data_IF_939453389413
#
_entry.id   IF_939453389413
#
_cell.length_a   1.000
_cell.length_b   1.000
_cell.length_c   1.000
_cell.angle_alpha   90.00
_cell.angle_beta   90.00
_cell.angle_gamma   90.00
#
_symmetry.space_group_name_H-M   'P 1'
#
loop_
_entity.id
_entity.type
_entity.pdbx_description
1 polymer ?
#
# COMPACT_ATOMS: atom_id res chain seq x y z
N UNK A 1 -11.89 -12.37 -13.35
CA UNK A 1 -11.15 -13.54 -12.40
C UNK A 1 -11.35 -13.39 -10.61
N UNK A 2 -11.42 -14.17 -10.24
CA UNK A 2 -10.90 -14.68 -8.82
C UNK A 2 -9.51 -13.81 -8.66
N UNK A 3 -8.41 -13.73 -9.21
CA UNK A 3 -7.16 -13.30 -8.99
C UNK A 3 -7.38 -11.47 -9.30
N UNK A 4 -8.10 -11.70 -10.14
CA UNK A 4 -8.51 -10.04 -10.35
C UNK A 4 -8.97 -9.27 -9.21
N UNK A 5 -10.06 -10.11 -8.93
CA UNK A 5 -10.55 -9.37 -7.76
C UNK A 5 -9.86 -9.46 -6.46
N UNK A 6 -9.00 -10.27 -6.07
CA UNK A 6 -7.90 -10.30 -4.90
C UNK A 6 -6.86 -9.33 -4.75
N UNK A 7 -6.59 -8.85 -6.30
CA UNK A 7 -5.68 -7.75 -6.39
C UNK A 7 -6.32 -6.51 -5.96
N UNK A 8 -7.32 -6.59 -6.61
CA UNK A 8 -8.27 -5.06 -6.03
C UNK A 8 -8.49 -4.81 -5.07
N UNK A 9 -9.05 -6.08 -3.97
CA UNK A 9 -9.22 -5.41 -3.33
C UNK A 9 -7.80 -5.41 -1.82
N UNK A 10 -6.70 -6.33 -2.74
CA UNK A 10 -5.18 -5.60 -1.69
C UNK A 10 -4.92 -4.67 -2.31
N UNK A 11 -5.01 -3.67 -3.14
CA UNK A 11 -4.29 -2.57 -3.89
C UNK A 11 -5.38 -1.86 -3.09
N UNK A 12 -6.87 -1.80 -2.57
CA UNK A 12 -7.55 -1.12 -2.23
C UNK A 12 -6.90 -0.52 -0.68
N UNK A 13 -6.93 -2.20 0.05
CA UNK A 13 -6.86 -1.65 1.56
C UNK A 13 -5.47 -1.73 2.02
N UNK A 14 -4.16 -1.54 0.44
CA UNK A 14 -2.61 -1.22 0.88
C UNK A 14 -3.19 0.37 0.77
N UNK A 15 -4.19 0.89 0.38
CA UNK A 15 -4.20 2.47 -0.05
C UNK A 15 -4.68 2.66 1.73
N UNK A 16 -5.56 2.18 1.66
CA UNK A 16 -6.45 2.75 3.25
C UNK A 16 -5.27 2.51 4.34
N UNK A 17 -4.32 1.18 4.38
CA UNK A 17 -3.29 0.83 5.53
C UNK A 17 -1.80 1.74 5.17
N UNK A 18 -1.92 2.65 4.30
CA UNK A 18 -0.84 3.18 3.69
C UNK A 18 -1.08 4.40 4.49
N UNK A 19 -2.10 5.07 4.55
CA UNK A 19 -2.89 6.51 4.93
C UNK A 19 -2.98 6.30 6.72
N UNK A 20 -3.02 5.29 7.12
CA UNK A 20 -2.57 5.06 8.40
C UNK A 20 -1.11 5.02 8.50
N UNK A 21 -0.51 6.31 9.57
CA UNK A 21 1.25 6.66 9.72
C UNK A 21 1.32 5.70 11.05
N UNK A 22 0.55 5.23 11.68
CA UNK A 22 0.97 4.18 12.87
C UNK A 22 1.76 2.93 12.19
N UNK A 23 0.93 2.45 10.83
CA UNK A 23 1.50 0.90 10.76
C UNK A 23 2.91 0.69 9.61
N UNK A 24 3.51 0.04 9.99
CA UNK A 24 4.87 -0.13 9.17
C UNK A 24 4.29 -0.53 8.06
N UNK A 25 5.53 -0.36 6.83
CA UNK A 25 5.17 -1.19 5.54
C UNK A 25 5.05 -2.87 5.91
N UNK A 26 6.25 -3.06 6.72
CA UNK A 26 6.30 -4.80 6.86
C UNK A 26 4.80 -5.18 7.11
N UNK A 27 4.08 -4.36 8.43
CA UNK A 27 2.92 -4.82 8.94
C UNK A 27 2.10 -5.26 8.02
N UNK A 28 2.16 -3.95 6.88
CA UNK A 28 0.43 -4.19 6.18
C UNK A 28 1.55 -4.56 4.92
N UNK A 29 2.01 -5.22 4.41
CA UNK A 29 2.58 -6.36 4.14
C UNK A 29 1.98 -7.98 4.28
N UNK A 30 2.35 -8.25 5.84
CA UNK A 30 1.41 -9.53 6.10
C UNK A 30 -0.30 -9.32 5.91
N UNK A 31 -0.42 -7.82 6.90
CA UNK A 31 -1.95 -7.60 6.85
C UNK A 31 -2.75 -7.85 5.87
N UNK A 32 -1.64 -8.02 4.47
CA UNK A 32 -2.99 -8.21 3.10
C UNK A 32 -2.76 -9.60 2.93
N UNK A 33 -1.64 -10.46 3.37
CA UNK A 33 -1.64 -11.62 3.15
C UNK A 33 -0.34 -12.25 2.02
N UNK A 34 0.73 -11.35 2.38
CA UNK A 34 2.03 -11.35 1.11
C UNK A 34 3.16 -11.85 2.24
N UNK A 35 3.63 -12.95 1.49
CA UNK A 35 4.40 -13.97 2.01
C UNK A 35 6.10 -12.80 2.65
N UNK A 36 6.10 -11.85 1.81
CA UNK A 36 7.33 -11.02 2.35
C UNK A 36 7.26 -9.37 1.87
N UNK A 37 7.93 -8.65 2.30
CA UNK A 37 7.82 -7.54 2.06
C UNK A 37 7.99 -7.04 0.79
N UNK A 38 9.13 -7.67 0.01
CA UNK A 38 9.10 -7.49 -1.01
C UNK A 38 8.21 -7.89 -2.23
N UNK A 39 7.64 -9.11 -1.80
CA UNK A 39 5.99 -9.07 -3.01
C UNK A 39 5.21 -8.06 -2.74
N UNK A 40 4.79 -7.49 -1.53
CA UNK A 40 4.02 -6.20 -1.41
C UNK A 40 4.47 -5.27 -2.22
N UNK A 41 5.86 -4.90 -1.99
CA UNK A 41 6.50 -3.67 -2.66
C UNK A 41 6.50 -3.82 -4.65
N UNK A 42 6.56 -4.88 -5.02
CA UNK A 42 6.32 -5.87 -6.38
C UNK A 42 4.91 -5.16 -7.02
N UNK A 43 4.29 -5.51 -6.31
CA UNK A 43 2.85 -5.40 -6.53
C UNK A 43 2.62 -4.15 -6.41
N UNK A 44 2.86 -3.22 -5.48
CA UNK A 44 1.68 -1.99 -5.33
C UNK A 44 2.62 -1.69 -6.50
N UNK A 45 3.78 -1.27 -6.59
CA UNK A 45 4.74 -0.57 -8.26
C UNK A 45 4.01 -0.84 -9.42
N UNK A 46 3.45 -2.09 -9.49
CA UNK A 46 2.27 -2.46 -10.97
C UNK A 46 0.94 -1.46 -10.74
N UNK A 47 0.47 -1.25 -9.22
CA UNK A 47 -0.68 -0.91 -9.10
C UNK A 47 -0.67 0.87 -9.27
N UNK A 48 0.23 0.99 -8.65
CA UNK A 48 0.47 2.61 -8.53
C UNK A 48 1.74 3.52 -9.06
N UNK A 49 2.85 2.48 -10.08
CA UNK A 49 3.82 3.09 -10.61
C UNK A 49 4.82 3.32 -9.62
N UNK A 50 4.59 3.67 -8.89
CA UNK A 50 5.71 4.10 -7.00
C UNK A 50 5.58 3.17 -5.97
N UNK A 51 6.61 3.04 -5.27
CA UNK A 51 6.50 2.17 -3.89
C UNK A 51 5.82 2.79 -2.49
N UNK A 52 5.34 1.83 -2.09
CA UNK A 52 4.92 2.35 -0.92
C UNK A 52 5.21 3.33 -0.51
N UNK A 53 6.50 3.70 -0.02
CA UNK A 53 7.43 4.24 0.76
C UNK A 53 6.97 5.99 0.57
N UNK A 54 7.08 6.01 -1.71
CA UNK A 54 6.87 7.18 -1.89
C UNK A 54 5.42 7.43 -1.90
N UNK A 55 4.24 6.81 -2.21
CA UNK A 55 2.83 7.03 -2.24
C UNK A 55 2.54 7.52 -0.74
N UNK A 56 3.15 7.22 0.48
CA UNK A 56 3.10 7.32 2.02
C UNK A 56 3.95 8.66 1.69
N UNK A 57 4.62 8.89 1.68
CA UNK A 57 5.21 10.67 1.86
C UNK A 57 4.82 11.79 1.16
N UNK A 58 3.86 10.89 -0.48
CA UNK A 58 3.31 12.45 -0.96
C UNK A 58 2.04 12.48 -0.16
N UNK A 59 1.69 11.32 0.03
CA UNK A 59 0.26 11.43 0.91
C UNK A 59 0.20 12.35 1.82
N UNK A 60 1.03 11.79 3.03
CA UNK A 60 1.35 12.84 4.11
C UNK A 60 1.40 14.21 4.17
N UNK A 61 2.47 14.48 3.01
CA UNK A 61 2.05 15.75 2.33
C UNK A 61 0.93 16.54 2.23
N UNK A 62 0.39 15.88 1.65
CA UNK A 62 -0.94 16.02 1.17
C UNK A 62 -2.03 16.30 2.49
N UNK A 63 -1.98 15.62 3.17
CA UNK A 63 -2.90 15.51 4.16
C UNK A 63 -2.24 17.19 5.27
N UNK A 64 -0.92 17.03 5.34
CA UNK A 64 -0.58 18.56 6.09
C UNK A 64 -0.83 19.63 5.35
N UNK A 65 -0.63 19.92 4.38
CA UNK A 65 -1.25 21.10 3.37
C UNK A 65 -2.54 20.85 3.63
N UNK A 66 -3.57 20.10 3.65
CA UNK A 66 -4.97 20.16 3.68
C UNK A 66 -5.15 20.93 4.95
N UNK A 67 -4.43 21.31 6.13
CA UNK A 67 -4.99 21.40 7.99
C UNK A 67 -4.64 23.30 7.52
#
# INVERSE_FOLDING_TARGET
SFQTLVSQTRHQMAIEHLADSSLTLIEIAYLLGYEDQNSFFRAFRQWENQTPSDWRAAHAAERHAGN
#
